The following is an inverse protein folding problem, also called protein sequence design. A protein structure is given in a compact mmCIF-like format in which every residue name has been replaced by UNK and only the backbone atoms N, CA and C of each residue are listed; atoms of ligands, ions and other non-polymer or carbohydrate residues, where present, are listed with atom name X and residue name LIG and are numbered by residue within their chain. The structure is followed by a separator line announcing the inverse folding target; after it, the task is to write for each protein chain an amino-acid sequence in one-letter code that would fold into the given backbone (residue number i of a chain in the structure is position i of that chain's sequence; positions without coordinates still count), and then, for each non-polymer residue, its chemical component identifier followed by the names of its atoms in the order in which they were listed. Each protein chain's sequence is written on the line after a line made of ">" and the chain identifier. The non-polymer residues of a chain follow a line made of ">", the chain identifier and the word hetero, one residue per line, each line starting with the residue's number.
data_IF_100349347168
#
_entry.id   IF_100349347168
#
_cell.length_a   1.000
_cell.length_b   1.000
_cell.length_c   1.000
_cell.angle_alpha   90.00
_cell.angle_beta   90.00
_cell.angle_gamma   90.00
#
_symmetry.space_group_name_H-M   'P 1'
#
loop_
_entity.id
_entity.type
_entity.pdbx_description
1 polymer ?
#
# COMPACT_ATOMS: atom_id res chain seq x y z
N UNK A 1 -16.82 71.54 68.38
CA UNK A 1 -17.26 70.62 69.04
C UNK A 1 -18.47 69.29 68.43
N UNK A 2 -17.92 68.34 69.52
CA UNK A 2 -18.81 67.01 68.68
C UNK A 2 -18.63 66.14 67.51
N UNK A 3 -17.43 64.87 68.40
CA UNK A 3 -17.09 64.12 67.62
C UNK A 3 -17.99 63.40 66.94
N UNK A 4 -18.94 62.14 65.95
CA UNK A 4 -19.60 61.27 65.56
C UNK A 4 -18.62 60.32 64.97
N UNK A 5 -18.68 59.33 65.55
CA UNK A 5 -18.20 57.76 64.96
C UNK A 5 -19.12 56.95 63.75
N UNK A 6 -18.26 56.71 63.07
CA UNK A 6 -18.95 55.98 62.08
C UNK A 6 -18.16 54.48 61.81
N UNK A 7 -19.41 53.99 62.84
CA UNK A 7 -18.74 52.07 62.78
C UNK A 7 -18.87 51.82 61.09
N UNK A 8 -17.78 51.19 60.88
CA UNK A 8 -17.74 50.38 59.02
C UNK A 8 -17.60 49.42 59.39
N UNK A 9 -18.68 48.56 59.50
CA UNK A 9 -18.70 46.90 59.07
C UNK A 9 -18.03 46.34 57.87
N UNK A 10 -17.57 45.85 57.98
CA UNK A 10 -16.61 45.17 56.57
C UNK A 10 -17.22 43.96 56.36
N UNK A 11 -17.69 43.01 55.76
CA UNK A 11 -18.52 42.22 55.52
C UNK A 11 -17.83 41.92 54.02
N UNK A 12 -16.75 40.86 54.53
CA UNK A 12 -15.90 40.09 53.78
C UNK A 12 -16.57 39.12 52.71
N UNK A 13 -17.09 39.45 51.45
CA UNK A 13 -17.36 38.45 50.40
C UNK A 13 -15.81 37.74 50.09
N UNK A 14 -16.49 36.66 50.27
CA UNK A 14 -15.18 35.72 49.45
C UNK A 14 -15.71 34.95 48.13
N UNK A 15 -15.59 35.91 46.93
CA UNK A 15 -15.53 35.02 45.53
C UNK A 15 -14.79 33.86 45.05
N UNK A 16 -15.67 32.95 45.41
CA UNK A 16 -14.88 31.85 45.52
C UNK A 16 -14.76 31.59 43.37
N UNK A 17 -13.37 32.04 42.94
CA UNK A 17 -13.31 31.62 41.27
C UNK A 17 -13.26 30.47 41.17
N UNK A 18 -14.11 29.92 41.09
CA UNK A 18 -14.10 28.61 40.62
C UNK A 18 -12.98 28.58 38.82
N UNK A 19 -12.37 27.85 39.16
CA UNK A 19 -10.97 27.94 38.12
C UNK A 19 -11.72 26.84 36.63
N UNK A 20 -12.41 26.92 36.07
CA UNK A 20 -13.00 26.03 34.89
C UNK A 20 -11.61 25.84 34.42
N UNK A 21 -11.44 24.52 34.11
CA UNK A 21 -10.01 24.04 33.68
C UNK A 21 -10.55 24.07 32.08
N UNK A 22 -10.22 24.29 30.78
CA UNK A 22 -11.26 23.27 29.80
C UNK A 22 -10.42 22.22 29.62
N UNK A 23 -11.62 21.66 29.45
CA UNK A 23 -11.26 19.65 29.51
C UNK A 23 -11.20 19.78 27.76
N UNK A 24 -9.59 19.76 27.57
CA UNK A 24 -9.30 19.33 26.20
C UNK A 24 -9.39 18.03 25.51
N UNK A 25 -10.65 18.08 25.27
CA UNK A 25 -11.86 16.83 24.58
C UNK A 25 -11.13 16.46 23.80
N UNK A 26 -10.42 15.04 23.56
CA UNK A 26 -9.50 14.39 22.83
C UNK A 26 -10.02 14.85 21.28
N UNK A 27 -9.42 15.34 20.44
CA UNK A 27 -10.07 15.53 19.05
C UNK A 27 -10.02 14.71 18.16
N UNK A 28 -11.25 13.48 18.69
CA UNK A 28 -11.22 12.72 18.05
C UNK A 28 -10.99 12.59 16.41
N UNK A 29 -9.73 11.77 15.79
CA UNK A 29 -9.76 11.83 14.45
C UNK A 29 -10.72 10.99 13.75
N UNK A 30 -11.43 11.83 13.14
CA UNK A 30 -12.59 11.66 12.48
C UNK A 30 -11.73 10.41 11.30
N UNK A 31 -11.95 8.59 11.34
CA UNK A 31 -11.94 7.84 10.78
C UNK A 31 -12.13 8.37 9.41
N UNK A 32 -11.36 8.37 8.38
CA UNK A 32 -11.30 8.80 7.16
C UNK A 32 -12.51 7.59 6.81
N UNK A 33 -13.75 8.01 5.65
CA UNK A 33 -14.87 7.17 5.05
C UNK A 33 -14.07 7.36 4.00
N UNK A 34 -14.12 6.04 3.60
CA UNK A 34 -13.20 5.68 2.19
C UNK A 34 -14.82 5.82 1.49
N UNK A 35 -14.77 6.23 0.12
CA UNK A 35 -16.01 6.10 -1.07
C UNK A 35 -16.13 5.14 -2.06
N UNK A 36 -16.59 4.71 -2.68
CA UNK A 36 -17.20 3.66 -3.80
C UNK A 36 -17.00 5.22 -4.91
N UNK A 37 -16.15 4.56 -6.30
CA UNK A 37 -16.54 5.80 -7.10
C UNK A 37 -15.71 7.32 -7.00
N UNK A 38 -14.67 7.27 -5.76
CA UNK A 38 -13.62 7.96 -5.44
C UNK A 38 -12.55 7.10 -4.97
N UNK A 39 -12.56 6.45 -4.08
CA UNK A 39 -11.38 6.11 -3.17
C UNK A 39 -10.73 4.83 -3.72
N UNK A 40 -12.11 3.88 -4.56
CA UNK A 40 -11.66 2.87 -4.62
C UNK A 40 -12.66 2.49 -5.78
N UNK A 41 -12.96 1.49 -6.46
CA UNK A 41 -14.22 0.88 -7.11
C UNK A 41 -14.49 -0.69 -7.24
N UNK A 42 -15.72 -0.89 -7.32
CA UNK A 42 -15.77 -2.05 -7.05
C UNK A 42 -15.59 -3.03 -8.29
N UNK A 43 -15.09 -4.16 -7.98
CA UNK A 43 -15.41 -4.82 -10.56
C UNK A 43 -16.69 -5.47 -9.99
N UNK A 44 -16.95 -5.27 -11.66
CA UNK A 44 -18.06 -5.86 -11.86
C UNK A 44 -18.34 -6.91 -12.23
N UNK A 45 -17.25 -7.78 -11.88
CA UNK A 45 -17.18 -9.56 -12.01
C UNK A 45 -16.27 -9.57 -11.04
N UNK A 46 -16.98 -10.42 -9.51
CA UNK A 46 -16.02 -10.53 -8.72
C UNK A 46 -14.67 -11.36 -9.48
N UNK A 47 -13.58 -11.56 -9.07
CA UNK A 47 -12.31 -12.85 -9.51
C UNK A 47 -12.37 -13.81 -8.21
N UNK A 48 -12.42 -14.86 -8.66
CA UNK A 48 -11.96 -15.92 -7.35
C UNK A 48 -10.90 -15.32 -6.64
N UNK A 49 -10.90 -15.46 -5.69
CA UNK A 49 -9.59 -15.15 -4.69
C UNK A 49 -8.64 -16.23 -4.62
N UNK A 50 -7.28 -16.24 -4.58
CA UNK A 50 -5.92 -17.08 -4.62
C UNK A 50 -5.80 -17.35 -3.30
N UNK A 51 -6.54 -16.64 -2.06
CA UNK A 51 -5.74 -16.63 -0.58
C UNK A 51 -6.21 -17.91 -0.43
N UNK A 52 -5.39 -18.65 0.79
CA UNK A 52 -5.99 -19.67 1.78
C UNK A 52 -7.39 -19.41 2.04
N UNK A 53 -8.05 -20.46 2.61
CA UNK A 53 -9.73 -20.18 3.37
C UNK A 53 -9.14 -19.11 4.84
N UNK A 54 -9.97 -18.44 5.51
CA UNK A 54 -10.30 -17.53 6.34
C UNK A 54 -9.23 -16.64 5.84
N UNK A 55 -8.32 -15.98 4.67
CA UNK A 55 -7.82 -15.13 4.41
C UNK A 55 -8.33 -14.15 3.60
N UNK A 56 -8.36 -12.63 3.54
CA UNK A 56 -8.49 -11.54 2.43
C UNK A 56 -7.23 -11.97 1.80
N UNK A 57 -7.40 -12.03 0.15
CA UNK A 57 -6.46 -11.96 -0.83
C UNK A 57 -6.45 -10.68 -1.32
N UNK A 58 -5.34 -10.20 -1.12
CA UNK A 58 -4.71 -8.63 -1.53
C UNK A 58 -3.43 -8.54 -2.34
N UNK A 59 -3.67 -8.48 -2.94
CA UNK A 59 -2.84 -8.00 -4.85
C UNK A 59 -2.07 -7.00 -5.07
N UNK A 60 -0.94 -6.40 -5.09
CA UNK A 60 -0.33 -5.41 -5.26
C UNK A 60 0.14 -5.81 -7.45
N UNK A 61 -0.45 -4.80 -8.09
CA UNK A 61 -0.18 -5.00 -9.37
C UNK A 61 1.33 -4.05 -9.58
N UNK A 62 1.84 -4.46 -10.14
CA UNK A 62 3.69 -3.85 -10.01
C UNK A 62 4.01 -4.09 -11.37
N UNK A 63 5.15 -3.33 -11.70
CA UNK A 63 6.29 -3.44 -12.83
C UNK A 63 7.40 -2.94 -12.40
N UNK A 64 8.13 -3.58 -12.95
CA UNK A 64 10.01 -3.07 -11.72
C UNK A 64 10.72 -1.92 -12.58
N UNK A 65 9.68 -1.84 -13.63
CA UNK A 65 10.77 -0.34 -14.65
C UNK A 65 9.76 0.79 -14.35
N UNK A 66 8.48 0.69 -13.12
CA UNK A 66 7.89 1.83 -13.03
C UNK A 66 8.29 2.37 -12.29
N UNK A 67 8.79 3.69 -12.32
CA UNK A 67 9.23 4.51 -11.45
C UNK A 67 8.64 4.86 -9.52
N UNK A 68 6.87 5.05 -9.57
CA UNK A 68 6.63 5.14 -8.63
C UNK A 68 6.16 3.54 -8.11
N UNK A 69 6.37 2.58 -8.40
CA UNK A 69 6.11 1.41 -7.84
C UNK A 69 7.95 1.62 -7.30
N UNK A 70 8.98 1.76 -7.62
CA UNK A 70 10.06 1.64 -6.74
C UNK A 70 10.12 2.66 -5.75
N UNK A 71 9.35 3.49 -5.78
CA UNK A 71 9.22 4.66 -4.67
C UNK A 71 8.13 4.35 -3.87
N UNK A 72 7.39 3.27 -4.16
CA UNK A 72 6.46 2.47 -3.13
C UNK A 72 6.62 1.31 -2.18
N UNK A 73 7.84 0.56 -2.61
CA UNK A 73 8.17 -0.43 -2.30
C UNK A 73 8.45 -0.31 -0.95
N UNK A 74 9.52 0.57 -0.25
CA UNK A 74 9.88 0.21 1.26
C UNK A 74 8.48 0.38 1.95
N UNK A 75 7.42 1.41 1.41
CA UNK A 75 6.46 1.46 2.49
C UNK A 75 5.43 0.38 2.01
N UNK A 76 5.46 0.05 1.19
CA UNK A 76 4.37 -1.48 0.79
C UNK A 76 5.21 -2.36 2.24
N UNK A 77 6.56 -2.58 2.10
CA UNK A 77 7.30 -4.04 2.55
C UNK A 77 6.91 -3.65 4.29
N UNK A 78 6.90 -2.27 4.35
CA UNK A 78 6.48 -2.57 5.56
C UNK A 78 5.83 -2.54 5.93
N UNK A 79 4.76 -2.06 5.18
CA UNK A 79 3.53 -2.25 5.41
C UNK A 79 2.97 -4.02 5.53
N UNK A 80 3.83 -4.81 4.38
CA UNK A 80 3.71 -6.17 4.27
C UNK A 80 3.84 -6.87 6.06
N UNK A 81 4.78 -6.59 6.25
CA UNK A 81 5.36 -6.95 7.27
C UNK A 81 4.82 -6.64 8.75
N UNK A 82 4.02 -5.49 8.82
CA UNK A 82 3.11 -5.24 10.03
C UNK A 82 1.73 -5.35 9.49
N UNK A 83 1.16 -6.36 8.98
CA UNK A 83 -0.09 -6.46 8.26
C UNK A 83 -0.72 -7.73 9.05
N UNK A 84 -2.05 -7.43 9.43
CA UNK A 84 -2.75 -8.85 10.02
C UNK A 84 -3.01 -9.87 9.47
N UNK A 85 -2.13 -11.19 10.11
CA UNK A 85 -2.04 -12.44 10.08
C UNK A 85 -2.90 -13.25 8.76
N UNK A 86 -4.30 -12.57 8.82
CA UNK A 86 -5.73 -13.00 7.82
C UNK A 86 -5.91 -12.38 6.65
N UNK A 87 -4.46 -11.13 6.32
CA UNK A 87 -4.11 -11.10 4.81
C UNK A 87 -3.49 -11.77 4.24
N UNK A 88 -3.36 -12.37 3.16
CA UNK A 88 -2.94 -12.94 2.04
C UNK A 88 -2.25 -12.18 1.03
N UNK A 89 -1.57 -11.31 1.29
CA UNK A 89 -0.67 -10.25 0.59
C UNK A 89 0.17 -10.50 -0.77
N UNK A 90 0.26 -10.67 -2.11
CA UNK A 90 0.97 -11.11 -2.93
C UNK A 90 1.04 -10.33 -3.64
N UNK A 91 2.75 -10.08 -4.72
CA UNK A 91 2.99 -9.43 -5.76
C UNK A 91 2.33 -9.46 -7.36
N UNK A 92 2.21 -9.39 -7.83
CA UNK A 92 1.91 -9.37 -9.50
C UNK A 92 2.41 -8.43 -10.56
N UNK A 93 3.48 -9.03 -11.03
CA UNK A 93 4.28 -8.17 -12.11
C UNK A 93 2.88 -8.17 -13.15
N UNK A 94 2.89 -6.71 -14.01
CA UNK A 94 1.78 -6.77 -14.76
C UNK A 94 2.56 -6.70 -16.36
N UNK A 95 1.84 -6.65 -17.31
CA UNK A 95 2.51 -6.48 -18.55
C UNK A 95 1.50 -5.83 -19.76
N UNK A 96 1.49 -4.54 -20.12
CA UNK A 96 0.23 -3.82 -21.05
C UNK A 96 0.80 -4.02 -22.21
N UNK A 97 2.13 -4.44 -22.65
CA UNK A 97 2.32 -4.97 -23.58
C UNK A 97 3.38 -6.05 -23.57
N UNK A 98 3.90 -6.35 -25.16
CA UNK A 98 4.86 -7.73 -24.84
C UNK A 98 6.28 -7.32 -24.14
N UNK A 99 6.34 -5.99 -24.53
CA UNK A 99 8.16 -5.53 -23.74
C UNK A 99 7.92 -5.33 -21.97
N UNK A 100 7.44 -5.59 -21.53
CA UNK A 100 6.76 -6.21 -20.49
C UNK A 100 7.30 -7.81 -19.74
N UNK A 101 6.79 -8.55 -20.59
CA UNK A 101 6.91 -10.37 -20.32
C UNK A 101 8.19 -10.51 -19.87
N UNK A 102 9.61 -9.72 -19.96
CA UNK A 102 11.00 -10.36 -19.68
C UNK A 102 10.54 -9.81 -18.16
N UNK A 103 10.23 -9.05 -17.51
CA UNK A 103 10.33 -8.81 -16.24
C UNK A 103 9.08 -9.63 -15.68
N UNK A 104 8.01 -10.08 -16.05
CA UNK A 104 7.26 -10.63 -15.45
C UNK A 104 7.75 -11.65 -15.07
N UNK A 105 8.51 -12.56 -16.08
CA UNK A 105 9.15 -13.65 -16.54
C UNK A 105 10.47 -13.70 -15.50
N UNK A 106 10.83 -12.69 -15.40
CA UNK A 106 12.04 -12.53 -14.09
C UNK A 106 11.77 -12.60 -12.93
N UNK A 107 10.64 -11.99 -12.50
CA UNK A 107 9.82 -12.01 -11.18
C UNK A 107 9.39 -13.23 -10.48
N UNK A 108 8.65 -14.69 -11.46
CA UNK A 108 7.91 -15.80 -11.63
C UNK A 108 9.50 -16.66 -11.65
N UNK A 109 10.51 -16.75 -12.07
CA UNK A 109 11.58 -17.32 -12.09
C UNK A 109 12.22 -17.63 -10.94
N UNK A 110 12.44 -16.16 -10.24
CA UNK A 110 13.00 -15.78 -8.91
C UNK A 110 12.21 -16.43 -7.96
N UNK A 111 10.71 -16.10 -7.76
CA UNK A 111 9.98 -16.94 -6.52
C UNK A 111 9.97 -18.61 -7.32
N UNK A 112 10.25 -19.14 -7.97
CA UNK A 112 9.99 -20.43 -8.67
C UNK A 112 11.88 -20.94 -7.94
N UNK A 113 12.93 -20.15 -7.97
CA UNK A 113 13.57 -20.44 -7.19
C UNK A 113 14.05 -20.44 -5.78
N UNK A 114 12.95 -19.82 -5.38
CA UNK A 114 13.07 -19.35 -3.57
C UNK A 114 13.88 -18.48 -3.46
N UNK A 115 13.90 -17.10 -4.43
CA UNK A 115 14.97 -16.11 -4.43
C UNK A 115 14.40 -14.56 -4.53
N UNK A 116 13.23 -14.85 -4.58
CA UNK A 116 12.09 -13.58 -5.09
C UNK A 116 12.99 -12.40 -3.55
N UNK A 117 12.40 -13.00 -2.41
CA UNK A 117 12.39 -12.40 -1.37
C UNK A 117 13.92 -11.54 -0.94
N UNK A 118 14.89 -12.31 -1.55
CA UNK A 118 16.45 -11.61 -1.44
C UNK A 118 16.73 -10.99 -2.48
N UNK A 119 16.34 -10.98 -3.73
CA UNK A 119 16.17 -10.35 -4.63
C UNK A 119 15.01 -9.28 -5.67
N UNK A 120 14.17 -9.49 -5.01
CA UNK A 120 13.24 -8.38 -5.39
C UNK A 120 13.49 -7.24 -5.07
N UNK A 121 13.68 -6.56 -4.21
CA UNK A 121 14.59 -5.00 -3.69
C UNK A 121 15.84 -4.87 -4.67
N UNK A 122 16.26 -5.96 -5.25
CA UNK A 122 17.69 -5.58 -5.59
C UNK A 122 17.28 -5.16 -7.28
N UNK A 123 16.06 -6.29 -7.42
CA UNK A 123 16.27 -5.97 -9.24
C UNK A 123 15.47 -4.02 -9.70
N UNK A 124 14.24 -3.89 -8.58
CA UNK A 124 14.38 -1.95 -8.14
C UNK A 124 15.23 -1.36 -8.76
N UNK A 125 16.44 -1.89 -7.06
CA UNK A 125 17.76 -0.90 -7.06
C UNK A 125 18.15 -0.95 -8.19
N UNK A 126 18.91 -2.04 -9.98
CA UNK A 126 19.65 -2.34 -10.69
C UNK A 126 18.69 -1.28 -11.70
N UNK A 127 17.73 -0.80 -11.73
CA UNK A 127 16.98 -0.76 -12.92
C UNK A 127 16.87 0.83 -12.59
N UNK A 128 16.56 1.38 -11.35
CA UNK A 128 16.34 2.59 -10.79
C UNK A 128 17.49 3.28 -10.53
N UNK A 129 18.36 2.89 -10.04
CA UNK A 129 19.86 3.43 -9.32
C UNK A 129 20.87 3.08 -10.21
N UNK A 130 20.97 1.82 -11.11
CA UNK A 130 21.80 1.66 -11.37
C UNK A 130 22.59 1.31 -12.79
N UNK A 131 20.85 1.65 -12.90
CA UNK A 131 20.52 1.77 -14.63
C UNK A 131 20.62 0.50 -15.50
N UNK A 132 20.28 -0.45 -14.91
CA UNK A 132 20.57 -1.67 -15.83
C UNK A 132 19.26 -1.77 -16.57
N UNK A 133 19.11 -2.17 -17.81
CA UNK A 133 17.95 -2.55 -18.31
C UNK A 133 17.04 -3.19 -18.80
N UNK A 134 17.60 -4.29 -18.10
CA UNK A 134 16.74 -5.87 -17.30
C UNK A 134 15.35 -6.04 -18.52
N UNK A 135 15.69 -5.23 -19.59
CA UNK A 135 14.35 -5.55 -20.43
C UNK A 135 14.51 -6.49 -21.94
N UNK A 136 15.42 -7.13 -21.46
CA UNK A 136 15.64 -8.34 -22.45
C UNK A 136 16.29 -9.53 -21.95
N UNK A 137 15.63 -10.60 -22.17
CA UNK A 137 16.06 -11.99 -21.86
C UNK A 137 17.52 -11.79 -21.43
N UNK A 138 18.54 -11.77 -22.09
CA UNK A 138 20.29 -11.55 -22.13
C UNK A 138 20.32 -10.77 -21.26
N UNK A 139 20.17 -9.63 -21.00
CA UNK A 139 20.52 -8.54 -19.95
C UNK A 139 19.72 -9.27 -18.70
N UNK A 140 18.59 -9.65 -18.88
CA UNK A 140 18.32 -10.40 -16.96
C UNK A 140 19.25 -11.70 -16.50
N UNK A 141 19.35 -12.85 -17.81
CA UNK A 141 20.50 -13.99 -17.71
C UNK A 141 22.41 -13.29 -17.10
N UNK A 142 22.41 -12.52 -17.53
CA UNK A 142 23.52 -11.81 -16.88
C UNK A 142 23.45 -11.03 -15.78
N UNK A 143 22.49 -10.41 -15.18
CA UNK A 143 22.74 -9.57 -14.61
C UNK A 143 22.46 -10.78 -12.99
N UNK A 144 21.29 -11.83 -13.02
CA UNK A 144 20.94 -12.85 -12.41
C UNK A 144 22.08 -13.78 -12.25
N UNK A 145 23.17 -14.10 -12.94
CA UNK A 145 24.37 -14.93 -13.05
C UNK A 145 25.42 -13.82 -11.90
N UNK A 146 25.42 -12.58 -11.86
CA UNK A 146 26.22 -11.82 -11.15
C UNK A 146 25.49 -11.51 -9.80
N UNK A 147 24.33 -11.94 -9.29
CA UNK A 147 23.77 -12.11 -8.32
C UNK A 147 24.14 -13.77 -7.20
N UNK A 148 24.59 -14.16 -7.77
CA UNK A 148 25.41 -15.62 -7.59
C UNK A 148 24.06 -16.66 -7.52
N UNK A 149 23.19 -16.45 -8.77
CA UNK A 149 22.01 -17.05 -8.65
C UNK A 149 22.47 -18.16 -10.13
N UNK A 150 22.52 -19.35 -9.72
CA UNK A 150 22.89 -20.28 -11.12
C UNK A 150 22.12 -19.63 -12.03
N UNK A 151 22.43 -19.63 -13.33
CA UNK A 151 22.45 -19.32 -14.49
C UNK A 151 21.62 -20.21 -14.94
N UNK A 152 22.08 -21.34 -15.37
CA UNK A 152 21.40 -22.61 -16.23
C UNK A 152 20.08 -22.96 -15.40
N UNK A 153 20.05 -23.24 -14.43
CA UNK A 153 18.44 -23.56 -13.84
C UNK A 153 17.80 -22.03 -13.70
N UNK A 154 18.39 -21.04 -13.56
CA UNK A 154 17.38 -19.80 -13.63
C UNK A 154 16.66 -19.85 -15.06
N UNK A 155 17.48 -20.12 -16.23
CA UNK A 155 17.07 -20.04 -17.81
C UNK A 155 16.43 -21.21 -18.10
N UNK A 156 16.38 -22.67 -17.38
CA UNK A 156 15.72 -23.63 -17.60
C UNK A 156 13.92 -23.16 -16.51
N UNK A 157 13.93 -22.71 -15.70
CA UNK A 157 12.99 -22.13 -15.08
C UNK A 157 12.64 -21.02 -15.92
N UNK A 158 12.83 -19.99 -16.09
CA UNK A 158 12.20 -18.86 -16.52
C UNK A 158 11.47 -19.03 -17.84
N UNK A 159 12.20 -20.37 -18.54
CA UNK A 159 11.98 -20.57 -20.06
C UNK A 159 10.47 -21.83 -19.95
N UNK A 160 10.21 -21.86 -18.61
CA UNK A 160 9.18 -23.07 -18.30
C UNK A 160 8.00 -22.70 -18.79
N UNK A 161 7.73 -23.97 -18.60
CA UNK A 161 5.63 -24.29 -18.87
C UNK A 161 4.88 -23.42 -17.77
N UNK A 162 5.94 -23.37 -16.43
CA UNK A 162 5.75 -22.77 -15.11
C UNK A 162 4.99 -21.70 -15.22
N UNK A 163 6.17 -21.25 -15.47
CA UNK A 163 6.79 -19.44 -15.35
C UNK A 163 5.42 -18.94 -16.82
N UNK A 164 4.92 -19.48 -18.03
CA UNK A 164 4.69 -18.99 -18.60
C UNK A 164 2.89 -18.99 -18.53
N UNK A 165 2.41 -20.33 -17.75
CA UNK A 165 1.36 -19.99 -17.51
C UNK A 165 1.13 -19.37 -15.91
N UNK A 166 2.05 -18.73 -15.17
CA UNK A 166 2.16 -17.80 -14.03
C UNK A 166 1.96 -16.31 -14.66
N UNK A 167 2.66 -16.29 -16.09
CA UNK A 167 2.57 -14.50 -16.94
C UNK A 167 1.17 -14.43 -17.31
N UNK A 168 0.70 -15.73 -18.18
CA UNK A 168 -0.20 -15.71 -18.87
C UNK A 168 -1.91 -15.27 -17.76
N UNK A 169 -2.04 -16.25 -16.25
CA UNK A 169 -2.50 -15.96 -15.33
C UNK A 169 -2.62 -14.72 -14.61
N UNK A 170 -1.03 -13.97 -14.65
CA UNK A 170 -0.95 -12.83 -14.40
C UNK A 170 -1.78 -11.37 -15.21
N UNK A 171 -1.93 -11.43 -16.59
CA UNK A 171 -2.37 -10.75 -17.82
C UNK A 171 -3.57 -11.12 -17.59
N UNK A 172 -4.30 -11.93 -17.40
CA UNK A 172 -5.75 -12.47 -17.09
C UNK A 172 -6.35 -11.84 -15.65
N UNK A 173 -5.54 -11.66 -14.73
CA UNK A 173 -6.07 -11.00 -13.69
C UNK A 173 -6.15 -9.94 -13.68
N UNK A 174 -5.01 -8.91 -14.04
CA UNK A 174 -4.58 -7.68 -14.96
C UNK A 174 -5.69 -6.94 -15.14
N UNK A 175 -6.15 -7.68 -16.53
CA UNK A 175 -7.43 -7.74 -17.29
C UNK A 175 -8.94 -7.73 -16.00
N UNK A 176 -9.03 -8.54 -15.56
CA UNK A 176 -10.13 -9.15 -14.47
C UNK A 176 -10.28 -7.94 -13.47
N UNK A 177 -9.23 -7.20 -13.26
CA UNK A 177 -9.52 -6.15 -12.18
C UNK A 177 -9.48 -4.75 -13.20
N UNK A 178 -9.26 -4.70 -14.51
CA UNK A 178 -8.86 -3.74 -15.13
C UNK A 178 -8.01 -2.23 -14.06
N UNK A 179 -6.89 -3.36 -14.43
CA UNK A 179 -5.06 -2.29 -14.31
C UNK A 179 -5.09 -1.73 -15.42
N UNK A 180 -5.20 -0.25 -15.38
CA UNK A 180 -4.85 0.54 -16.47
C UNK A 180 -3.38 1.27 -15.97
N UNK A 181 -2.90 1.17 -14.89
CA UNK A 181 -1.64 1.53 -14.34
C UNK A 181 -1.27 0.95 -13.17
N UNK A 182 -0.13 1.23 -12.57
CA UNK A 182 1.01 0.88 -11.55
C UNK A 182 1.75 1.60 -10.78
N UNK A 183 1.76 1.68 -9.57
CA UNK A 183 1.37 0.72 -8.90
C UNK A 183 0.03 0.83 -8.70
N UNK A 184 -0.70 -0.44 -7.97
CA UNK A 184 -2.34 -0.48 -8.28
C UNK A 184 -2.39 -1.74 -6.98
N UNK A 185 -3.95 -1.49 -6.52
CA UNK A 185 -4.07 -2.69 -5.44
C UNK A 185 -5.53 -3.03 -5.79
N UNK A 186 -5.35 -5.31 -5.91
CA UNK A 186 -6.51 -5.88 -5.45
C UNK A 186 -7.07 -6.35 -4.01
N UNK A 187 -8.60 -6.14 -3.73
CA UNK A 187 -8.75 -7.07 -2.32
C UNK A 187 -9.57 -7.61 -2.72
N UNK A 188 -10.00 -8.97 -1.99
CA UNK A 188 -10.63 -10.18 -2.03
C UNK A 188 -11.65 -10.60 -3.26
N UNK A 189 -10.71 -10.04 -4.36
CA UNK A 189 -11.22 -10.59 -5.84
C UNK A 189 -12.70 -9.46 -5.74
N UNK A 190 -12.96 -8.25 -5.56
CA UNK A 190 -14.12 -7.56 -5.24
C UNK A 190 -13.39 -5.98 -5.87
N UNK A 191 -12.59 -5.77 -5.36
CA UNK A 191 -12.47 -4.29 -5.15
C UNK A 191 -10.96 -3.63 -5.81
N UNK A 192 -10.65 -2.95 -6.34
CA UNK A 192 -9.38 -2.20 -7.06
C UNK A 192 -9.59 -0.80 -5.98
N UNK A 193 -8.05 -0.50 -6.19
CA UNK A 193 -7.37 1.29 -6.21
C UNK A 193 -6.32 1.29 -6.26
N UNK A 194 -6.01 3.04 -6.15
CA UNK A 194 -4.51 2.99 -6.57
C UNK A 194 -4.55 4.51 -6.33
N UNK A 195 -3.19 5.10 -6.67
CA UNK A 195 -2.96 6.25 -5.67
C UNK A 195 -3.98 7.41 -6.74
N UNK A 196 -3.95 7.23 -8.18
CA UNK A 196 -5.35 8.67 -8.38
C UNK A 196 -6.53 8.28 -7.67
N UNK A 197 -7.18 7.31 -7.83
CA UNK A 197 -8.51 7.17 -6.50
C UNK A 197 -8.15 7.88 -5.28
N UNK A 198 -7.20 6.92 -4.67
CA UNK A 198 -6.79 7.24 -3.26
C UNK A 198 -5.92 8.71 -2.70
N UNK A 199 -5.54 9.30 -3.98
CA UNK A 199 -4.59 10.78 -3.77
C UNK A 199 -2.89 10.65 -3.50
N UNK A 200 -2.95 9.16 -2.80
CA UNK A 200 -1.74 9.37 -2.79
C UNK A 200 -1.22 7.24 -2.54
N UNK A 201 -0.37 7.13 -2.41
CA UNK A 201 -0.08 5.65 -2.01
C UNK A 201 -0.18 5.09 -0.48
N UNK A 202 0.30 6.14 0.16
CA UNK A 202 -0.07 5.86 1.28
C UNK A 202 -1.42 6.01 1.98
N UNK A 203 -2.53 6.81 1.09
CA UNK A 203 -3.93 6.28 1.56
C UNK A 203 -4.27 4.91 0.84
N UNK A 204 -3.71 4.99 -0.45
CA UNK A 204 -4.05 2.90 -1.10
C UNK A 204 -3.79 2.25 0.14
N UNK A 205 -2.79 1.96 0.98
CA UNK A 205 -2.67 1.32 2.19
C UNK A 205 -3.91 1.42 2.92
N UNK A 206 -4.30 2.62 3.60
CA UNK A 206 -5.46 2.84 4.61
C UNK A 206 -6.83 2.36 3.21
N UNK A 207 -7.13 2.58 2.56
CA UNK A 207 -7.77 1.92 1.71
C UNK A 207 -7.81 0.28 1.52
N UNK A 208 -6.79 -0.46 1.18
CA UNK A 208 -6.76 -1.78 1.10
C UNK A 208 -7.42 -2.10 2.65
N UNK A 209 -6.78 -1.63 3.74
CA UNK A 209 -6.94 -1.74 5.26
C UNK A 209 -7.95 -2.04 4.96
N UNK A 210 -9.37 -1.32 5.45
CA UNK A 210 -10.75 -0.66 5.22
C UNK A 210 -11.37 -1.57 4.45
N UNK A 211 -11.19 -1.96 3.11
CA UNK A 211 -11.92 -2.93 1.99
C UNK A 211 -11.35 -4.32 2.86
N UNK A 212 -10.35 -4.71 3.39
CA UNK A 212 -10.11 -6.32 3.82
C UNK A 212 -10.67 -6.30 5.26
N UNK A 213 -11.71 -5.17 5.69
CA UNK A 213 -12.57 -5.18 6.80
C UNK A 213 -13.67 -4.95 6.39
N UNK A 214 -14.06 -4.52 5.20
CA UNK A 214 -15.61 -4.84 4.57
C UNK A 214 -15.57 -6.70 4.13
N UNK A 215 -14.77 -6.65 3.27
CA UNK A 215 -14.16 -8.34 2.91
C UNK A 215 -14.77 -9.41 4.01
N UNK A 216 -14.22 -9.16 5.30
CA UNK A 216 -14.45 -9.79 6.16
C UNK A 216 -15.78 -9.81 6.70
N UNK A 217 -16.53 -9.03 6.71
CA UNK A 217 -17.63 -8.54 7.17
C UNK A 217 -19.03 -9.19 5.89
N UNK A 218 -18.74 -10.27 4.85
CA UNK A 218 -19.17 -10.54 4.19
C UNK A 218 -19.37 -9.24 2.92
N UNK A 219 -18.76 -8.44 2.69
CA UNK A 219 -19.32 -7.47 1.67
C UNK A 219 -19.89 -6.09 2.33
N UNK A 220 -20.17 -6.03 3.48
CA UNK A 220 -21.11 -5.19 3.97
C UNK A 220 -20.71 -3.88 4.39
N UNK A 221 -21.29 -2.60 3.80
CA UNK A 221 -20.54 -1.17 4.25
C UNK A 221 -21.24 -1.37 5.52
N UNK A 222 -21.10 -1.03 7.11
CA UNK A 222 -21.17 -0.58 7.61
C UNK A 222 -20.65 1.03 7.75
N UNK A 223 -21.82 1.80 7.81
CA UNK A 223 -21.93 3.57 7.87
C UNK A 223 -21.21 3.47 9.57
N UNK A 224 -19.78 4.00 9.55
CA UNK A 224 -19.78 4.87 11.37
C UNK A 224 -18.72 3.59 11.98
N UNK A 225 -17.98 2.82 11.50
CA UNK A 225 -16.75 2.22 12.85
C UNK A 225 -15.99 2.32 12.27
N UNK A 226 -15.28 3.26 13.64
CA UNK A 226 -13.60 3.47 13.52
C UNK A 226 -12.83 2.52 13.90
N UNK A 227 -11.91 2.06 12.76
CA UNK A 227 -11.02 1.53 12.87
C UNK A 227 -9.58 1.76 13.40
N UNK A 228 -9.11 1.53 14.15
CA UNK A 228 -8.12 1.94 14.84
C UNK A 228 -6.83 2.04 13.56
N UNK A 229 -6.36 2.77 13.31
CA UNK A 229 -4.97 3.14 12.56
C UNK A 229 -3.91 2.57 13.11
N UNK A 230 -3.09 1.41 13.18
CA UNK A 230 -2.13 1.02 13.27
C UNK A 230 -0.74 2.16 13.37
N UNK A 231 -0.30 2.57 14.77
CA UNK A 231 0.31 3.28 14.70
C UNK A 231 1.63 3.46 13.91
N UNK A 232 1.43 4.23 12.55
CA UNK A 232 2.57 4.01 11.86
C UNK A 232 3.59 5.15 12.54
N UNK A 233 4.61 4.16 13.23
CA UNK A 233 6.01 4.62 13.93
C UNK A 233 6.10 5.52 13.20
N UNK A 234 6.19 6.82 13.03
CA UNK A 234 6.89 7.88 12.60
C UNK A 234 8.31 7.55 11.89
N UNK A 235 8.80 7.04 11.00
CA UNK A 235 9.91 6.85 10.44
C UNK A 235 9.81 8.78 9.68
N UNK A 236 11.04 9.00 10.15
CA UNK A 236 11.51 10.75 9.68
C UNK A 236 10.81 11.06 8.47
N UNK A 237 10.63 12.21 8.63
CA UNK A 237 10.33 13.33 7.10
C UNK A 237 11.03 13.08 6.53
N UNK A 238 10.87 12.69 5.79
CA UNK A 238 11.23 12.91 4.26
C UNK A 238 10.42 13.81 3.76
N UNK A 239 10.92 14.89 3.49
CA UNK A 239 9.98 16.29 3.13
C UNK A 239 10.23 16.47 1.13
N UNK A 240 8.76 16.12 1.05
CA UNK A 240 8.32 15.88 -0.31
C UNK A 240 7.89 17.32 -0.72
N UNK A 241 8.52 18.37 -0.88
CA UNK A 241 7.95 19.79 -1.34
C UNK A 241 9.64 19.59 -2.63
N UNK A 242 9.19 19.41 -3.63
CA UNK A 242 9.87 19.66 -4.95
C UNK A 242 9.95 18.33 -6.21
N UNK A 243 8.73 17.54 -6.53
CA UNK A 243 8.56 17.35 -7.69
C UNK A 243 7.63 17.66 -8.21
N UNK A 244 7.78 18.99 -8.71
CA UNK A 244 6.54 19.55 -9.63
C UNK A 244 7.81 20.18 -10.37
N UNK A 245 7.49 19.21 -11.93
CA UNK A 245 8.49 19.50 -12.75
C UNK A 245 8.90 18.59 -13.78
N UNK A 246 8.04 18.10 -14.54
CA UNK A 246 7.99 17.14 -15.71
C UNK A 246 6.76 16.88 -16.07
N UNK A 247 6.10 17.90 -16.82
CA UNK A 247 5.42 18.04 -18.29
C UNK A 247 6.01 18.22 -19.05
N UNK A 248 7.09 18.14 -19.88
CA UNK A 248 7.38 17.71 -21.67
C UNK A 248 7.54 16.71 -22.12
#
# INVERSE_FOLDING_TARGET
>A
MKRREFSLSAASAVAASALTLPVATPALAQARQFKEGKDFKRLDKPVAPDAPAGKVDVIEFFWYSCPHCNVFEPALDAWVKAAPKDLSIRRMPVAFNASFVPQQKLYYALEGMGKLEALHAKVFRAIHVEKAKLAKDDEIFAWVAQQGVDAAKFKEIYTSFSVSNQVRRASQLQDAYGVEGVPSMGVAGKFYTDGTMAGSMQNVLQVVEYLAAVARKGGRFLPGRRFPLAKARTCGLFSWRNATGWLQ
#
